data_IF_631006948313
#
_entry.id   IF_631006948313
#
_cell.length_a   1.000
_cell.length_b   1.000
_cell.length_c   1.000
_cell.angle_alpha   90.00
_cell.angle_beta   90.00
_cell.angle_gamma   90.00
#
_symmetry.space_group_name_H-M   'P 1'
#
loop_
_entity.id
_entity.type
_entity.pdbx_description
1 polymer ?
#
# COMPACT_ATOMS: atom_id res chain seq x y z
N UNK A 1 -6.30 1.27 21.58
CA UNK A 1 -5.44 1.11 21.05
C UNK A 1 -4.56 -0.36 20.44
N UNK A 2 -4.93 -0.85 19.86
CA UNK A 2 -4.34 -2.33 20.17
C UNK A 2 -3.50 -2.77 18.28
N UNK A 3 -2.53 -2.99 18.24
CA UNK A 3 -2.02 -3.71 17.15
C UNK A 3 -2.11 -5.03 16.85
N UNK A 4 -2.30 -5.59 15.65
CA UNK A 4 -2.17 -6.85 15.19
C UNK A 4 -1.44 -7.10 14.11
N UNK A 5 -0.41 -7.94 14.12
CA UNK A 5 0.39 -8.38 12.93
C UNK A 5 -0.37 -8.66 11.42
N UNK A 6 -0.53 -8.31 10.63
CA UNK A 6 -1.53 -8.31 8.85
C UNK A 6 0.23 -9.56 8.42
N UNK A 7 -0.89 -10.03 7.82
CA UNK A 7 0.17 -11.29 6.43
C UNK A 7 -0.41 -10.38 5.76
N UNK A 8 0.69 -10.96 3.95
CA UNK A 8 0.49 -9.84 3.14
C UNK A 8 -0.61 -10.29 2.67
N UNK A 9 -0.96 -11.03 2.34
CA UNK A 9 -2.67 -11.51 1.93
C UNK A 9 -3.93 -10.77 2.34
N UNK A 10 -3.36 -11.22 3.89
CA UNK A 10 -4.63 -10.27 4.56
C UNK A 10 -4.54 -8.78 4.48
N UNK A 11 -3.31 -8.47 4.07
CA UNK A 11 -3.56 -6.20 3.50
C UNK A 11 -3.63 -6.31 2.43
N UNK A 12 -3.99 -7.51 1.16
CA UNK A 12 -4.18 -6.96 -0.15
C UNK A 12 -5.72 -7.10 -0.24
N UNK A 13 -6.21 -7.67 0.59
CA UNK A 13 -7.37 -8.09 0.61
C UNK A 13 -8.72 -6.65 1.54
N UNK A 14 -7.17 -6.00 1.96
CA UNK A 14 -7.92 -4.52 3.29
C UNK A 14 -8.36 -3.91 2.39
N UNK A 15 -9.87 -2.94 2.13
CA UNK A 15 -10.21 -1.89 1.82
C UNK A 15 -9.87 -0.67 2.22
N UNK A 16 -9.42 0.32 1.35
CA UNK A 16 -8.91 1.77 1.37
C UNK A 16 -9.50 2.83 1.12
N UNK A 17 -9.34 3.83 1.88
CA UNK A 17 -10.47 4.95 1.78
C UNK A 17 -10.38 5.44 0.36
N UNK A 18 -9.17 4.66 -0.46
CA UNK A 18 -8.85 5.56 -1.73
C UNK A 18 -10.35 5.10 -2.88
N UNK A 19 -11.17 5.59 -3.24
CA UNK A 19 -12.28 5.50 -4.49
C UNK A 19 -11.08 6.14 -5.91
N UNK A 20 -10.23 7.03 -5.68
CA UNK A 20 -9.07 7.48 -6.88
C UNK A 20 -8.04 7.31 -6.84
N UNK A 21 -7.24 7.19 -7.15
CA UNK A 21 -5.59 6.97 -6.88
C UNK A 21 -5.03 6.77 -8.75
N UNK A 22 -3.76 7.61 -8.27
CA UNK A 22 -2.90 7.13 -9.36
C UNK A 22 -3.67 8.32 -10.82
N UNK A 23 -4.50 8.66 -10.69
CA UNK A 23 -5.48 9.02 -11.76
C UNK A 23 -6.49 8.32 -12.56
N UNK A 24 -6.48 7.05 -11.76
CA UNK A 24 -7.70 6.18 -11.72
C UNK A 24 -8.75 6.22 -11.11
N UNK A 25 -9.72 7.02 -11.86
CA UNK A 25 -11.21 6.69 -11.34
C UNK A 25 -12.37 6.01 -11.55
N UNK A 26 -12.71 6.12 -9.78
CA UNK A 26 -13.75 5.15 -9.88
C UNK A 26 -14.70 5.55 -8.38
N UNK A 27 -15.68 5.24 -8.62
CA UNK A 27 -16.88 5.69 -7.43
C UNK A 27 -16.71 4.38 -6.04
N UNK A 28 -15.95 3.48 -6.42
CA UNK A 28 -16.06 2.20 -5.35
C UNK A 28 -14.50 2.22 -4.78
N UNK A 29 -14.28 1.91 -3.18
CA UNK A 29 -13.13 2.38 -2.89
C UNK A 29 -12.70 0.85 -3.07
N UNK A 30 -10.94 1.02 -2.96
CA UNK A 30 -10.24 -0.44 -3.47
C UNK A 30 -9.55 -0.93 -2.22
N UNK A 31 -9.53 -2.70 -2.64
CA UNK A 31 -8.38 -2.81 -1.64
C UNK A 31 -6.98 -2.67 -1.84
N UNK A 32 -5.80 -2.76 -1.21
CA UNK A 32 -4.77 -2.70 -1.35
C UNK A 32 -3.91 -3.79 -2.81
N UNK A 33 -4.45 -4.40 -2.64
CA UNK A 33 -4.44 -5.33 -4.14
C UNK A 33 -4.21 -4.78 -5.11
N UNK A 34 -5.45 -4.15 -5.33
CA UNK A 34 -6.20 -3.58 -6.12
C UNK A 34 -5.16 -2.29 -6.89
N UNK A 35 -5.19 -1.62 -5.44
CA UNK A 35 -4.44 -0.46 -5.55
C UNK A 35 -2.69 -0.42 -6.46
N UNK A 36 -2.33 -2.33 -5.77
CA UNK A 36 -0.82 -2.32 -6.20
C UNK A 36 -0.84 -2.84 -7.52
N UNK A 37 -2.25 -3.21 -7.84
CA UNK A 37 -2.03 -3.74 -9.71
C UNK A 37 -2.33 -2.15 -10.66
N UNK A 38 -2.89 -1.17 -10.14
CA UNK A 38 -3.24 -0.27 -10.74
C UNK A 38 -1.37 0.35 -10.47
N UNK A 39 -0.79 1.14 -10.07
CA UNK A 39 0.54 1.04 -9.57
C UNK A 39 1.18 0.53 -10.53
N UNK A 40 1.13 -0.73 -10.55
CA UNK A 40 2.31 -1.74 -11.73
C UNK A 40 2.21 -1.58 -12.31
N UNK A 41 0.97 -1.36 -13.38
CA UNK A 41 0.25 -1.15 -14.72
C UNK A 41 0.92 0.38 -15.03
N UNK A 42 0.68 1.57 -14.23
CA UNK A 42 0.73 2.72 -14.01
C UNK A 42 2.61 2.54 -14.22
N UNK A 43 3.63 2.30 -13.65
CA UNK A 43 4.41 2.21 -13.80
C UNK A 43 5.17 1.93 -14.87
N UNK A 44 4.63 0.71 -15.58
CA UNK A 44 5.41 0.57 -17.00
C UNK A 44 4.78 1.54 -18.10
N UNK A 45 3.65 2.00 -17.88
CA UNK A 45 2.98 2.95 -19.14
C UNK A 45 3.33 4.19 -19.09
N UNK A 46 3.85 4.64 -17.66
CA UNK A 46 3.51 6.38 -17.13
C UNK A 46 4.82 6.69 -16.57
N UNK A 47 5.99 6.15 -16.33
CA UNK A 47 6.77 6.35 -15.45
C UNK A 47 7.98 7.57 -16.01
N UNK A 48 7.60 7.62 -17.19
CA UNK A 48 8.89 8.89 -18.22
C UNK A 48 7.65 9.74 -18.88
N UNK A 49 5.93 9.83 -18.14
CA UNK A 49 5.02 10.78 -18.99
C UNK A 49 5.09 12.42 -18.02
N UNK A 50 5.01 11.53 -16.79
CA UNK A 50 4.62 12.81 -16.23
C UNK A 50 4.83 12.35 -14.32
N UNK A 51 5.23 13.22 -13.46
CA UNK A 51 5.17 13.52 -12.16
C UNK A 51 3.95 12.78 -11.32
N UNK A 52 3.85 11.84 -10.87
CA UNK A 52 2.21 11.20 -10.12
C UNK A 52 3.13 11.23 -9.19
N UNK A 53 2.85 12.16 -8.03
CA UNK A 53 2.72 11.57 -6.55
C UNK A 53 3.03 10.60 -6.07
N UNK A 54 1.91 10.47 -5.95
CA UNK A 54 1.12 8.90 -5.20
C UNK A 54 2.44 7.42 -6.04
N UNK A 55 2.69 7.49 -7.40
CA UNK A 55 3.58 7.26 -7.82
C UNK A 55 5.26 6.77 -6.97
N UNK A 56 5.59 8.04 -6.96
CA UNK A 56 7.09 8.77 -6.25
C UNK A 56 7.05 7.92 -4.42
N UNK A 57 6.02 8.36 -4.49
CA UNK A 57 5.71 8.09 -2.89
C UNK A 57 5.76 6.78 -2.85
N UNK A 58 5.28 5.53 -3.62
CA UNK A 58 4.81 4.07 -3.68
C UNK A 58 6.55 4.37 -4.25
N UNK A 59 7.02 4.62 -4.95
CA UNK A 59 8.81 3.70 -5.54
C UNK A 59 9.37 4.32 -4.49
N UNK A 60 9.39 5.54 -3.66
CA UNK A 60 10.32 5.78 -2.34
C UNK A 60 9.92 4.59 -1.23
N UNK A 61 9.03 4.56 -1.00
CA UNK A 61 9.25 3.12 -0.05
C UNK A 61 9.58 1.89 -0.75
N UNK A 62 8.85 1.28 -2.17
CA UNK A 62 10.29 0.29 -2.21
C UNK A 62 11.14 0.38 -2.11
N UNK A 63 11.90 1.14 -2.42
CA UNK A 63 13.34 1.43 -2.77
C UNK A 63 14.40 1.88 -0.93
N UNK A 64 13.56 2.29 -0.19
CA UNK A 64 13.78 2.26 0.85
C UNK A 64 13.53 0.97 1.93
N UNK A 65 12.27 0.45 1.08
CA UNK A 65 12.19 -1.31 2.34
C UNK A 65 13.09 -2.10 1.48
N UNK A 66 13.48 -2.18 0.15
CA UNK A 66 14.34 -3.24 -0.25
C UNK A 66 15.64 -3.07 -0.45
N UNK A 67 16.22 -1.59 0.33
CA UNK A 67 17.57 -1.57 0.66
C UNK A 67 17.51 -1.48 2.09
N UNK A 68 16.45 -1.78 2.52
CA UNK A 68 16.56 -2.25 4.33
C UNK A 68 17.30 -0.65 5.00
N UNK A 69 16.57 0.46 4.40
CA UNK A 69 16.80 1.64 4.57
C UNK A 69 15.24 2.22 5.45
N UNK A 70 14.42 1.30 5.50
CA UNK A 70 13.23 1.73 6.17
C UNK A 70 13.53 2.23 7.76
N UNK A 71 12.87 3.47 8.53
CA UNK A 71 12.68 3.53 10.09
C UNK A 71 11.85 2.92 10.57
N UNK A 72 10.60 3.26 10.19
CA UNK A 72 9.04 2.54 10.79
C UNK A 72 8.54 1.49 10.70
N UNK A 73 7.88 0.57 11.30
CA UNK A 73 6.89 -0.21 10.82
C UNK A 73 5.78 0.06 9.75
N UNK A 74 5.21 -0.99 9.17
CA UNK A 74 3.73 -0.47 8.31
C UNK A 74 2.63 -0.58 9.20
N UNK A 75 2.29 0.37 9.61
CA UNK A 75 0.79 0.23 10.67
C UNK A 75 -0.05 0.77 9.28
N UNK A 76 -1.39 -0.20 9.14
CA UNK A 76 -2.14 0.46 8.76
C UNK A 76 -3.61 1.06 9.43
N UNK A 77 -3.44 2.35 9.81
CA UNK A 77 -4.90 2.49 10.47
C UNK A 77 -6.03 2.55 9.65
N UNK A 78 -7.40 1.97 10.68
CA UNK A 78 -8.05 1.89 9.93
C UNK A 78 -9.59 3.19 10.43
N UNK A 79 -10.72 3.26 9.73
CA UNK A 79 -11.64 3.48 10.28
C UNK A 79 -13.01 2.93 10.03
N UNK A 80 -14.69 3.29 10.77
CA UNK A 80 -15.64 2.95 9.98
C UNK A 80 -16.15 3.63 9.66
N UNK A 81 -16.27 3.39 8.16
CA UNK A 81 -17.75 4.30 7.19
C UNK A 81 -18.68 3.60 6.85
N UNK A 82 -19.84 3.86 7.09
CA UNK A 82 -20.87 3.09 6.76
C UNK A 82 -21.18 1.82 6.88
N UNK A 83 -20.14 1.00 8.40
CA UNK A 83 -20.59 -0.02 8.99
C UNK A 83 -19.26 -0.88 7.61
N UNK A 84 -18.58 -0.13 7.12
CA UNK A 84 -17.43 -0.57 6.75
C UNK A 84 -16.25 -0.33 7.24
N UNK A 85 -15.32 -1.09 7.24
CA UNK A 85 -14.30 -0.98 8.06
C UNK A 85 -13.06 -0.65 6.61
N UNK A 86 -12.62 0.81 6.52
CA UNK A 86 -11.56 0.78 5.59
C UNK A 86 -9.84 1.42 5.96
N UNK A 87 -9.05 1.25 5.28
CA UNK A 87 -7.61 1.61 5.48
C UNK A 87 -7.78 3.20 5.04
N UNK A 88 -7.61 3.97 6.16
CA UNK A 88 -7.40 5.58 6.48
C UNK A 88 -6.09 5.89 6.31
N UNK A 89 -4.97 5.49 6.68
CA UNK A 89 -3.15 5.98 6.71
C UNK A 89 -2.71 4.87 6.91
N UNK A 90 -1.45 5.00 5.89
CA UNK A 90 -0.55 4.03 5.62
C UNK A 90 -0.41 3.20 4.28
N UNK A 91 -1.32 4.00 3.78
CA UNK A 91 -1.73 3.43 2.52
C UNK A 91 -0.35 3.03 1.43
N UNK A 92 0.34 4.36 1.09
CA UNK A 92 1.29 4.53 0.41
C UNK A 92 2.46 2.99 0.26
N UNK A 93 2.61 2.81 1.92
CA UNK A 93 3.84 2.09 2.45
C UNK A 93 2.94 0.67 1.90
N UNK A 94 1.36 0.81 2.87
CA UNK A 94 1.10 -0.67 2.34
C UNK A 94 1.25 -1.21 0.72
N UNK A 95 1.37 -0.17 -0.28
CA UNK A 95 1.14 -0.66 -1.47
C UNK A 95 2.77 -1.24 -1.82
N UNK A 96 3.51 -0.18 -1.52
CA UNK A 96 5.30 -0.98 -1.28
C UNK A 96 5.43 -1.64 -0.69
N UNK A 97 5.08 -1.91 0.28
CA UNK A 97 4.87 -3.76 0.93
C UNK A 97 4.70 -4.63 -0.23
N UNK A 98 3.16 -4.63 -0.66
CA UNK A 98 3.02 -6.16 -1.57
C UNK A 98 3.43 -5.60 -2.52
N UNK A 99 4.19 -4.47 -3.29
CA UNK A 99 5.01 -4.79 -4.25
C UNK A 99 6.37 -5.35 -4.32
N UNK A 100 7.07 -4.89 -2.71
CA UNK A 100 7.94 -5.80 -2.53
C UNK A 100 8.05 -7.49 -2.79
N UNK A 101 7.01 -7.78 -1.59
CA UNK A 101 6.47 -9.10 -1.74
C UNK A 101 6.35 -9.59 -3.09
N UNK A 102 5.92 -8.81 -4.08
CA UNK A 102 5.70 -9.60 -5.46
C UNK A 102 7.16 -9.27 -6.27
N UNK A 103 8.03 -9.07 -6.00
CA UNK A 103 9.31 -8.99 -6.40
C UNK A 103 9.95 -10.27 -5.78
N UNK A 104 9.39 -10.92 -4.44
CA UNK A 104 10.05 -11.86 -4.38
C UNK A 104 11.11 -11.41 -2.85
N UNK A 105 11.01 -10.82 -2.18
CA UNK A 105 11.70 -9.78 -1.10
C UNK A 105 11.00 -10.67 0.21
N UNK A 106 11.73 -11.12 1.12
CA UNK A 106 11.03 -12.04 2.03
C UNK A 106 10.77 -11.12 3.13
N UNK A 107 9.28 -11.39 3.63
CA UNK A 107 8.57 -10.66 4.75
C UNK A 107 9.51 -10.49 5.96
N UNK A 108 10.52 -11.00 5.88
CA UNK A 108 11.06 -11.11 7.21
C UNK A 108 12.30 -9.55 7.04
N UNK A 109 12.47 -9.72 5.49
CA UNK A 109 13.81 -8.75 5.15
C UNK A 109 12.86 -7.18 5.17
N UNK A 110 11.76 -7.16 5.30
CA UNK A 110 10.51 -6.00 5.47
C UNK A 110 10.73 -5.36 7.08
N UNK A 111 9.99 -4.47 6.78
CA UNK A 111 9.12 -3.81 8.31
C UNK A 111 7.76 -4.74 8.98
N UNK A 112 7.56 -4.64 9.45
CA UNK A 112 6.82 -5.31 10.34
C UNK A 112 5.36 -4.67 9.64
N UNK A 113 4.43 -5.85 9.53
CA UNK A 113 3.08 -5.32 9.01
C UNK A 113 2.22 -5.42 10.06
N UNK A 114 1.54 -3.98 10.37
CA UNK A 114 0.35 -4.17 11.35
C UNK A 114 -1.02 -3.66 11.34
N UNK A 115 -2.29 -3.75 12.02
CA UNK A 115 -3.44 -3.04 12.01
C UNK A 115 -3.15 -2.38 13.21
N UNK A 116 -3.61 -1.33 13.23
CA UNK A 116 -3.97 -0.43 14.29
C UNK A 116 -5.55 -0.11 14.18
N UNK A 117 -6.65 -0.90 15.39
CA UNK A 117 -7.68 -0.74 15.42
C UNK A 117 -8.19 0.10 16.34
#
# INVERSE_FOLDING_TARGET
MALRALSARELADTPTLFASFMGHVDTSYKTFGQLRAIYRERSRAMRAAEDRGDDLRVDRFIEDMASSRWSEDVVMRVGVFDGTMLAVDGIHRGIAYLACIEKGISPERLPALQLDC
#
